data_IF_036230445238
#
_entry.id   IF_036230445238
#
_cell.length_a   1.000
_cell.length_b   1.000
_cell.length_c   1.000
_cell.angle_alpha   90.00
_cell.angle_beta   90.00
_cell.angle_gamma   90.00
#
_symmetry.space_group_name_H-M   'P 1'
#
loop_
_entity.id
_entity.type
_entity.pdbx_description
1 polymer ?
#
# COMPACT_ATOMS: atom_id res chain seq x y z
N UNK A 1 -15.12 -18.93 28.30
CA UNK A 1 -13.57 -19.28 28.21
C UNK A 1 -13.31 -20.34 27.44
N UNK A 2 -14.26 -21.40 27.80
CA UNK A 2 -14.18 -23.06 27.29
C UNK A 2 -13.90 -22.70 25.36
N UNK A 3 -14.81 -21.62 24.86
CA UNK A 3 -14.79 -21.54 23.41
C UNK A 3 -13.90 -20.42 22.90
N UNK A 4 -13.76 -19.62 23.92
CA UNK A 4 -12.48 -18.41 22.83
C UNK A 4 -10.83 -19.38 23.30
N UNK A 5 -10.90 -20.15 24.44
CA UNK A 5 -9.71 -20.91 24.08
C UNK A 5 -10.09 -21.86 22.76
N UNK A 6 -10.59 -22.74 22.78
CA UNK A 6 -11.40 -23.42 21.52
C UNK A 6 -10.82 -22.51 20.02
N UNK A 7 -11.46 -21.63 20.23
CA UNK A 7 -11.45 -20.47 18.84
C UNK A 7 -9.91 -19.88 18.89
N UNK A 8 -9.41 -19.66 19.74
CA UNK A 8 -7.70 -19.35 19.72
C UNK A 8 -6.86 -20.28 19.52
N UNK A 9 -7.37 -21.94 19.80
CA UNK A 9 -6.12 -22.82 19.61
C UNK A 9 -6.62 -23.37 17.88
N UNK A 10 -7.70 -23.39 17.41
CA UNK A 10 -8.41 -23.24 16.09
C UNK A 10 -7.48 -22.37 14.89
N UNK A 11 -7.84 -21.20 15.56
CA UNK A 11 -6.85 -19.76 14.99
C UNK A 11 -5.55 -20.14 15.06
N UNK A 12 -5.21 -20.87 16.18
CA UNK A 12 -3.54 -20.93 16.81
C UNK A 12 -3.39 -21.94 15.45
N UNK A 13 -4.00 -23.38 15.23
CA UNK A 13 -3.55 -24.31 14.49
C UNK A 13 -3.68 -23.90 13.20
N UNK A 14 -4.53 -22.94 12.49
CA UNK A 14 -5.27 -22.76 11.16
C UNK A 14 -3.91 -21.67 10.87
N UNK A 15 -3.31 -20.86 11.49
CA UNK A 15 -2.27 -20.12 11.65
C UNK A 15 -0.75 -20.93 11.25
N UNK A 16 -0.91 -22.16 12.34
CA UNK A 16 0.09 -22.94 12.29
C UNK A 16 0.03 -23.93 11.10
N UNK A 17 -0.89 -24.18 10.46
CA UNK A 17 -0.81 -24.87 9.28
C UNK A 17 -0.49 -24.59 8.02
N UNK A 18 -1.45 -23.05 8.25
CA UNK A 18 -0.52 -21.83 7.23
C UNK A 18 0.51 -21.90 6.95
N UNK A 19 1.72 -22.17 8.20
CA UNK A 19 3.26 -21.83 7.86
C UNK A 19 3.53 -23.09 8.17
N UNK A 20 2.89 -24.32 6.89
CA UNK A 20 4.02 -25.42 6.24
C UNK A 20 4.99 -24.93 5.94
N UNK A 21 6.15 -25.21 6.06
CA UNK A 21 7.46 -25.03 5.50
C UNK A 21 7.38 -24.39 3.81
N UNK A 22 7.18 -23.87 3.47
CA UNK A 22 7.27 -23.11 1.87
C UNK A 22 8.24 -23.84 1.72
N UNK A 23 9.29 -25.41 1.65
CA UNK A 23 10.36 -26.06 1.29
C UNK A 23 10.10 -26.04 -0.85
N UNK A 24 9.37 -25.59 -1.30
CA UNK A 24 8.85 -25.67 -2.71
C UNK A 24 9.73 -24.23 -3.25
N UNK A 25 10.23 -23.66 -3.11
CA UNK A 25 11.18 -22.60 -3.59
C UNK A 25 12.35 -22.55 -2.85
N UNK A 26 13.95 -21.68 -3.73
CA UNK A 26 15.02 -21.36 -3.37
C UNK A 26 14.96 -20.32 -2.88
N UNK A 27 14.92 -19.78 -2.21
CA UNK A 27 15.73 -18.32 -1.45
C UNK A 27 16.71 -17.94 -0.72
N UNK A 28 17.02 -17.16 -1.16
CA UNK A 28 18.84 -15.97 -1.14
C UNK A 28 18.40 -14.93 -0.47
N UNK A 29 19.13 -14.55 0.27
CA UNK A 29 19.46 -13.32 0.84
C UNK A 29 20.58 -12.89 2.00
N UNK A 30 21.00 -11.69 1.61
CA UNK A 30 22.32 -11.00 1.46
C UNK A 30 22.37 -9.43 1.13
N UNK A 31 23.40 -9.05 1.72
CA UNK A 31 23.91 -7.75 0.99
C UNK A 31 24.43 -7.98 -0.13
N UNK A 32 25.01 -8.96 -0.57
CA UNK A 32 25.48 -9.39 -1.72
C UNK A 32 25.33 -11.18 -2.19
N UNK A 33 24.05 -10.82 -3.20
CA UNK A 33 23.76 -12.36 -3.41
C UNK A 33 24.23 -12.25 -4.85
N UNK A 34 24.63 -13.79 -5.04
CA UNK A 34 24.92 -14.20 -6.43
C UNK A 34 24.57 -15.24 -6.60
N UNK A 35 23.67 -15.75 -7.83
CA UNK A 35 23.58 -16.91 -8.50
C UNK A 35 24.43 -17.26 -9.61
N UNK A 36 25.53 -18.52 -9.25
CA UNK A 36 26.66 -18.94 -10.21
C UNK A 36 26.10 -20.32 -10.69
N UNK A 37 25.45 -21.04 -10.25
CA UNK A 37 24.77 -21.99 -10.70
C UNK A 37 23.10 -22.09 -11.16
N UNK A 38 22.87 -22.59 -12.24
CA UNK A 38 21.22 -22.76 -12.68
C UNK A 38 20.50 -23.10 -11.77
N UNK A 39 19.48 -23.20 -11.62
CA UNK A 39 18.62 -24.11 -10.75
C UNK A 39 17.12 -24.29 -11.72
N UNK A 40 16.70 -25.64 -11.37
CA UNK A 40 15.91 -26.32 -11.46
C UNK A 40 14.19 -25.98 -11.12
N UNK A 41 14.34 -24.53 -10.47
CA UNK A 41 12.94 -24.28 -9.54
C UNK A 41 12.81 -22.68 -9.31
N UNK A 42 11.68 -22.60 -8.84
CA UNK A 42 11.64 -21.18 -8.62
C UNK A 42 12.35 -20.27 -7.86
N UNK A 43 13.26 -19.01 -7.71
CA UNK A 43 13.87 -18.69 -7.16
C UNK A 43 13.10 -17.12 -6.94
N UNK A 44 13.35 -17.29 -5.33
CA UNK A 44 13.25 -15.87 -4.60
C UNK A 44 14.58 -15.36 -4.07
N UNK A 45 14.89 -14.38 -4.48
CA UNK A 45 16.18 -13.74 -4.06
C UNK A 45 16.00 -12.16 -3.39
N UNK A 46 16.42 -11.89 -2.52
CA UNK A 46 16.38 -10.55 -1.69
C UNK A 46 17.66 -10.06 -1.28
N UNK A 47 18.24 -8.83 -1.58
CA UNK A 47 19.45 -8.64 -1.37
C UNK A 47 19.83 -6.85 -2.07
N UNK A 48 20.99 -6.41 -1.49
CA UNK A 48 21.29 -5.22 -1.68
C UNK A 48 21.61 -5.04 -2.96
N UNK A 49 22.94 -6.08 -3.37
CA UNK A 49 23.46 -6.38 -4.62
C UNK A 49 22.73 -7.74 -5.29
N UNK A 50 22.03 -7.93 -5.87
CA UNK A 50 21.76 -8.78 -6.94
C UNK A 50 22.36 -9.46 -8.57
N UNK A 51 22.61 -10.35 -8.39
CA UNK A 51 23.49 -11.06 -9.58
C UNK A 51 23.18 -12.23 -9.91
N UNK A 52 22.11 -12.42 -10.72
CA UNK A 52 21.28 -13.67 -11.49
C UNK A 52 22.48 -13.68 -12.98
N UNK A 53 23.86 -14.75 -12.94
CA UNK A 53 24.26 -14.58 -13.92
C UNK A 53 23.91 -16.21 -14.98
N UNK A 54 23.04 -17.22 -13.85
CA UNK A 54 22.99 -18.47 -14.45
C UNK A 54 21.14 -18.57 -14.71
N UNK A 55 20.96 -19.50 -15.38
CA UNK A 55 19.45 -19.47 -15.96
C UNK A 55 18.88 -20.28 -14.64
N UNK A 56 17.40 -19.99 -14.36
CA UNK A 56 16.50 -20.56 -13.63
C UNK A 56 15.29 -21.07 -14.26
N UNK A 57 14.86 -22.47 -14.39
CA UNK A 57 14.06 -23.37 -14.75
C UNK A 57 12.80 -22.66 -13.93
N UNK A 58 12.39 -21.92 -13.90
CA UNK A 58 10.90 -21.58 -12.92
C UNK A 58 10.65 -19.66 -13.04
N UNK A 59 10.11 -19.79 -12.33
CA UNK A 59 10.26 -18.22 -11.86
C UNK A 59 11.17 -17.68 -11.12
N UNK A 60 11.50 -16.24 -11.05
CA UNK A 60 12.35 -15.51 -10.73
C UNK A 60 11.39 -14.15 -10.14
N UNK A 61 11.42 -14.30 -8.57
CA UNK A 61 11.46 -13.09 -8.02
C UNK A 61 12.44 -12.51 -7.19
N UNK A 62 12.75 -11.45 -7.66
CA UNK A 62 13.80 -11.07 -6.89
C UNK A 62 13.74 -9.26 -6.79
N UNK A 63 14.21 -9.10 -5.65
CA UNK A 63 13.97 -7.44 -4.82
C UNK A 63 15.42 -6.92 -4.04
N UNK A 64 15.63 -5.80 -4.60
CA UNK A 64 17.55 -5.47 -3.84
C UNK A 64 17.39 -3.84 -4.62
N UNK A 65 18.41 -3.16 -4.13
CA UNK A 65 19.13 -1.95 -4.78
C UNK A 65 18.96 -2.10 -6.02
N UNK A 66 20.73 -2.67 -6.24
CA UNK A 66 20.66 -3.08 -7.58
C UNK A 66 20.47 -4.97 -8.07
N UNK A 67 19.84 -4.87 -9.31
CA UNK A 67 19.58 -6.26 -9.45
C UNK A 67 19.99 -6.10 -11.17
N UNK A 68 20.81 -6.82 -11.41
CA UNK A 68 21.55 -6.90 -12.90
C UNK A 68 21.01 -9.12 -12.68
N UNK A 69 20.05 -9.70 -13.72
CA UNK A 69 19.87 -10.78 -14.29
C UNK A 69 20.47 -10.67 -15.90
N UNK A 70 21.25 -11.40 -15.81
CA UNK A 70 22.20 -12.07 -17.12
C UNK A 70 21.59 -13.37 -17.75
N UNK A 71 21.23 -14.53 -16.68
CA UNK A 71 20.90 -15.78 -17.15
C UNK A 71 19.16 -15.78 -17.91
N UNK A 72 18.83 -16.86 -18.21
CA UNK A 72 17.62 -16.66 -18.74
C UNK A 72 17.00 -17.20 -17.37
N UNK A 73 15.54 -16.37 -17.32
CA UNK A 73 14.54 -17.27 -16.63
C UNK A 73 13.43 -17.99 -17.64
N UNK A 74 13.00 -19.11 -17.11
CA UNK A 74 12.37 -20.27 -18.13
C UNK A 74 10.58 -19.34 -18.24
N UNK A 75 10.41 -18.88 -17.00
CA UNK A 75 9.06 -18.70 -17.01
C UNK A 75 8.60 -17.09 -16.81
N UNK A 76 7.84 -16.90 -15.51
CA UNK A 76 7.96 -15.35 -14.93
C UNK A 76 9.06 -14.96 -14.57
N UNK A 77 9.15 -13.20 -14.73
CA UNK A 77 9.79 -12.56 -14.31
C UNK A 77 9.47 -11.99 -13.36
N UNK A 78 9.45 -11.17 -11.88
CA UNK A 78 8.95 -10.00 -10.90
C UNK A 78 9.78 -9.55 -10.22
N UNK A 79 10.61 -8.52 -10.71
CA UNK A 79 11.80 -8.01 -10.32
C UNK A 79 11.70 -6.54 -9.59
N UNK A 80 11.65 -5.82 -8.53
CA UNK A 80 12.04 -4.82 -7.84
C UNK A 80 13.41 -4.08 -7.54
N UNK A 81 13.68 -2.52 -8.01
CA UNK A 81 14.87 -2.39 -7.27
C UNK A 81 15.25 -1.23 -7.53
N UNK A 82 16.00 -0.85 -7.19
CA UNK A 82 16.77 0.75 -7.07
C UNK A 82 17.33 0.92 -8.58
N UNK A 83 18.32 0.28 -9.05
CA UNK A 83 18.58 0.14 -10.82
C UNK A 83 18.48 -1.49 -10.86
N UNK A 84 17.65 -1.74 -12.48
CA UNK A 84 17.40 -3.18 -12.68
C UNK A 84 18.06 -3.00 -13.78
N UNK A 85 19.04 -4.08 -14.18
CA UNK A 85 19.36 -4.41 -15.80
C UNK A 85 18.63 -5.67 -15.84
N UNK A 86 18.10 -6.12 -16.94
CA UNK A 86 17.75 -7.25 -17.85
C UNK A 86 18.43 -7.71 -19.00
N UNK A 87 19.25 -8.52 -18.81
CA UNK A 87 19.84 -8.84 -20.32
C UNK A 87 19.55 -10.44 -20.66
N UNK A 88 18.97 -11.16 -19.51
CA UNK A 88 18.50 -12.68 -19.94
C UNK A 88 17.18 -12.46 -20.43
N UNK A 89 17.08 -13.72 -21.70
CA UNK A 89 15.99 -13.69 -21.89
C UNK A 89 14.79 -14.74 -20.84
N UNK A 90 13.17 -13.88 -21.36
CA UNK A 90 11.93 -14.07 -20.20
C UNK A 90 11.44 -15.57 -20.96
N UNK A 91 11.13 -16.50 -20.48
CA UNK A 91 9.85 -17.75 -21.42
C UNK A 91 8.54 -17.24 -21.27
N UNK A 92 7.85 -15.96 -19.99
CA UNK A 92 6.79 -15.89 -20.50
C UNK A 92 6.38 -14.24 -19.76
N UNK A 93 5.77 -14.06 -18.74
CA UNK A 93 5.85 -12.66 -18.26
C UNK A 93 6.82 -11.80 -17.77
N UNK A 94 6.82 -10.54 -17.99
CA UNK A 94 8.35 -9.80 -17.08
C UNK A 94 7.32 -8.56 -16.71
N UNK A 95 7.35 -8.69 -15.24
CA UNK A 95 6.99 -7.42 -14.36
C UNK A 95 8.36 -6.60 -13.78
N UNK A 96 8.65 -5.08 -14.36
CA UNK A 96 9.98 -4.75 -13.64
C UNK A 96 9.39 -3.47 -13.22
N UNK A 97 10.22 -3.90 -11.81
CA UNK A 97 9.49 -1.98 -11.46
C UNK A 97 11.19 -1.50 -10.74
N UNK A 98 11.45 -0.08 -10.41
CA UNK A 98 12.43 0.53 -10.30
C UNK A 98 12.69 1.95 -10.49
N UNK A 99 14.07 2.54 -10.03
CA UNK A 99 14.48 4.05 -10.76
C UNK A 99 14.63 3.83 -12.04
N UNK A 100 15.72 3.09 -12.22
CA UNK A 100 16.17 2.93 -13.66
C UNK A 100 15.80 1.87 -13.90
N UNK A 101 15.31 1.29 -15.52
CA UNK A 101 15.32 0.09 -16.18
C UNK A 101 16.16 -0.08 -17.33
N UNK A 102 17.26 -0.89 -17.16
CA UNK A 102 17.75 -1.33 -18.94
C UNK A 102 17.14 -3.06 -19.02
N UNK A 103 16.05 -2.69 -20.43
CA UNK A 103 15.79 -4.20 -20.87
C UNK A 103 16.49 -4.48 -22.23
N UNK A 104 17.13 -5.23 -22.15
CA UNK A 104 17.68 -6.12 -22.94
C UNK A 104 17.43 -7.31 -23.93
N UNK A 105 16.96 -8.02 -22.53
CA UNK A 105 16.59 -9.70 -22.98
C UNK A 105 15.37 -9.67 -24.10
N UNK A 106 14.86 -10.92 -24.79
CA UNK A 106 13.78 -11.21 -24.83
C UNK A 106 12.90 -11.10 -24.36
N UNK A 107 10.85 -11.11 -24.30
CA UNK A 107 10.37 -11.48 -23.36
C UNK A 107 9.04 -12.36 -24.06
N UNK A 108 9.09 -13.72 -23.97
CA UNK A 108 8.29 -14.16 -24.77
C UNK A 108 6.60 -14.08 -25.27
N UNK A 109 5.76 -13.25 -23.96
CA UNK A 109 4.80 -12.43 -23.67
C UNK A 109 4.60 -11.30 -23.63
N UNK A 110 3.88 -10.78 -22.46
CA UNK A 110 3.91 -9.26 -22.11
C UNK A 110 4.96 -8.66 -21.31
N UNK A 111 5.34 -7.43 -21.14
CA UNK A 111 6.22 -6.65 -20.65
C UNK A 111 4.91 -5.36 -19.69
N UNK A 112 5.11 -5.84 -18.39
CA UNK A 112 4.64 -4.68 -17.36
C UNK A 112 5.78 -3.93 -16.96
N UNK A 113 6.33 -2.22 -17.09
CA UNK A 113 7.24 -2.02 -16.45
C UNK A 113 7.06 -0.58 -15.84
N UNK A 114 7.37 -0.37 -14.83
CA UNK A 114 7.65 1.34 -14.35
C UNK A 114 8.96 1.56 -13.25
N UNK A 115 9.02 2.79 -13.80
CA UNK A 115 10.47 3.30 -13.25
C UNK A 115 10.96 5.01 -13.69
N UNK A 116 11.35 5.78 -12.72
CA UNK A 116 11.91 6.98 -13.32
C UNK A 116 12.43 7.13 -14.91
N UNK A 117 13.38 6.28 -14.86
CA UNK A 117 13.84 6.21 -16.40
C UNK A 117 13.71 4.71 -16.82
N UNK A 118 13.22 4.76 -18.26
CA UNK A 118 13.10 2.90 -18.64
C UNK A 118 13.44 3.02 -20.15
N UNK A 119 14.70 2.22 -20.47
CA UNK A 119 15.44 2.34 -21.70
C UNK A 119 14.80 0.48 -22.17
N UNK A 120 13.97 0.22 -23.42
CA UNK A 120 14.48 -0.92 -24.12
C UNK A 120 14.80 -0.94 -24.89
N UNK A 121 15.99 -1.94 -25.01
CA UNK A 121 17.14 -1.51 -25.90
C UNK A 121 16.34 -2.29 -27.86
N UNK A 122 17.24 -1.83 -28.56
CA UNK A 122 16.80 -2.21 -29.91
C UNK A 122 16.53 -3.81 -29.90
N UNK A 123 17.88 -4.45 -29.58
CA UNK A 123 17.70 -5.95 -29.43
C UNK A 123 16.71 -6.67 -29.04
N UNK A 124 15.88 -6.20 -28.00
CA UNK A 124 14.87 -6.67 -27.18
C UNK A 124 13.32 -7.08 -28.10
N UNK A 125 13.22 -8.33 -28.17
CA UNK A 125 11.99 -8.79 -28.87
C UNK A 125 10.99 -9.55 -27.94
N UNK A 126 9.68 -8.49 -27.68
CA UNK A 126 8.84 -8.56 -26.73
C UNK A 126 7.56 -9.42 -27.61
N UNK A 127 6.96 -10.69 -27.22
CA UNK A 127 6.26 -11.52 -28.16
C UNK A 127 4.33 -10.88 -27.92
N UNK A 128 4.10 -10.35 -26.52
CA UNK A 128 3.17 -9.78 -26.35
C UNK A 128 3.10 -8.46 -26.37
N UNK A 129 2.12 -7.92 -25.64
CA UNK A 129 1.81 -6.40 -25.27
C UNK A 129 3.00 -6.04 -24.45
N UNK A 130 3.10 -4.52 -24.65
CA UNK A 130 3.97 -3.85 -23.83
C UNK A 130 3.17 -2.09 -23.18
N UNK A 131 3.21 -2.58 -21.70
CA UNK A 131 2.54 -1.81 -20.49
C UNK A 131 3.93 -0.82 -19.92
N UNK A 132 4.31 0.51 -19.85
CA UNK A 132 5.45 1.40 -19.64
C UNK A 132 4.98 2.32 -18.90
N UNK A 133 5.02 2.21 -17.62
CA UNK A 133 4.73 3.92 -16.93
C UNK A 133 6.12 4.30 -16.07
N UNK A 134 6.30 5.57 -16.79
CA UNK A 134 7.51 6.04 -16.03
C UNK A 134 8.06 8.05 -16.03
N UNK A 135 9.05 8.28 -16.02
CA UNK A 135 9.12 9.71 -16.29
C UNK A 135 9.88 10.16 -17.89
N UNK A 136 10.94 9.02 -18.06
CA UNK A 136 11.30 8.99 -19.54
C UNK A 136 11.17 7.43 -19.91
N UNK A 137 10.66 7.36 -21.11
CA UNK A 137 10.55 6.02 -21.68
C UNK A 137 11.55 6.40 -23.17
N UNK A 138 12.28 5.62 -23.02
CA UNK A 138 13.06 4.99 -23.98
C UNK A 138 12.74 3.65 -24.74
N UNK A 139 12.05 3.47 -25.68
CA UNK A 139 11.53 2.54 -26.28
C UNK A 139 12.03 1.91 -27.46
N UNK A 140 12.98 1.62 -27.82
CA UNK A 140 14.08 0.75 -29.41
C UNK A 140 13.55 -0.38 -29.41
N UNK A 141 12.96 -1.90 -28.59
CA UNK A 141 12.70 -2.83 -28.64
C UNK A 141 11.00 -2.97 -29.67
N UNK A 142 10.99 -4.39 -30.36
CA UNK A 142 9.87 -4.60 -31.27
C UNK A 142 8.75 -5.12 -29.95
N UNK A 143 7.80 -4.81 -30.24
CA UNK A 143 6.73 -5.47 -29.60
C UNK A 143 5.53 -6.18 -30.85
N UNK A 144 5.26 -7.69 -29.76
CA UNK A 144 4.30 -8.26 -30.87
C UNK A 144 2.96 -8.19 -31.29
N UNK A 145 2.45 -7.28 -29.76
CA UNK A 145 0.71 -6.92 -29.85
C UNK A 145 1.35 -5.07 -29.63
N UNK A 146 0.28 -4.66 -29.40
CA UNK A 146 0.23 -3.30 -29.19
C UNK A 146 0.88 -2.67 -27.62
N UNK A 147 1.03 -1.35 -27.66
CA UNK A 147 1.75 -0.71 -26.44
C UNK A 147 0.75 0.51 -26.00
N UNK A 148 1.07 0.17 -24.57
CA UNK A 148 0.70 1.52 -23.54
C UNK A 148 2.01 2.03 -23.06
N UNK A 149 1.71 3.16 -23.18
CA UNK A 149 3.31 3.74 -22.74
C UNK A 149 2.40 5.22 -21.92
N UNK A 150 2.93 5.56 -20.85
CA UNK A 150 2.53 6.48 -19.56
C UNK A 150 3.95 7.39 -19.45
N UNK A 151 4.46 8.66 -20.01
CA UNK A 151 5.89 9.10 -18.99
C UNK A 151 5.44 10.81 -19.91
N UNK A 152 6.29 11.64 -18.98
CA UNK A 152 6.88 12.87 -19.12
C UNK A 152 7.01 12.95 -20.56
N UNK A 153 8.13 12.02 -21.02
CA UNK A 153 8.65 12.03 -22.18
C UNK A 153 9.01 10.72 -22.70
N UNK A 154 8.79 10.63 -23.72
CA UNK A 154 9.07 9.22 -24.88
C UNK A 154 9.49 9.17 -26.20
N UNK A 155 10.52 8.47 -26.24
CA UNK A 155 10.80 8.32 -27.72
C UNK A 155 10.66 6.42 -28.09
N UNK A 156 9.92 6.69 -29.05
CA UNK A 156 9.97 5.50 -29.99
C UNK A 156 10.28 5.13 -30.80
N UNK A 157 11.91 4.12 -31.10
CA UNK A 157 12.46 4.04 -32.05
C UNK A 157 12.20 2.66 -32.68
N UNK A 158 11.40 1.91 -31.98
CA UNK A 158 11.11 0.29 -32.33
C UNK A 158 9.77 -0.10 -32.99
N UNK A 159 9.47 -1.16 -33.23
CA UNK A 159 8.79 -1.93 -34.26
C UNK A 159 7.84 -2.13 -33.39
N UNK A 160 5.94 -1.71 -33.29
CA UNK A 160 4.92 -1.99 -32.84
C UNK A 160 4.02 -2.70 -33.87
N UNK A 161 3.61 -3.64 -33.26
CA UNK A 161 2.62 -4.51 -33.92
C UNK A 161 1.23 -4.09 -33.23
N UNK A 162 0.23 -3.06 -33.95
CA UNK A 162 -1.01 -3.49 -33.54
C UNK A 162 -0.97 -1.33 -32.77
N UNK A 163 -1.63 -1.28 -32.04
CA UNK A 163 -2.09 0.45 -31.47
C UNK A 163 -0.95 0.77 -30.43
N UNK A 164 -0.43 1.76 -30.72
CA UNK A 164 0.71 2.56 -29.67
C UNK A 164 -0.75 3.95 -29.03
N UNK A 165 -0.81 3.48 -27.46
CA UNK A 165 -1.84 4.39 -26.68
C UNK A 165 -0.99 5.17 -25.80
N UNK A 166 -0.51 6.62 -25.80
CA UNK A 166 -0.09 7.03 -25.13
C UNK A 166 -0.99 8.10 -24.58
N UNK A 167 -0.56 8.52 -22.83
CA UNK A 167 -1.58 9.09 -22.01
C UNK A 167 -1.02 10.64 -22.05
N UNK A 168 -0.77 11.70 -21.27
CA UNK A 168 -0.65 12.83 -21.40
C UNK A 168 0.86 12.52 -21.39
N UNK A 169 1.16 13.79 -22.28
CA UNK A 169 2.71 13.31 -22.63
C UNK A 169 3.15 15.06 -23.11
N UNK A 170 4.21 15.30 -22.01
CA UNK A 170 5.02 16.49 -22.73
C UNK A 170 5.76 16.79 -23.40
N UNK A 171 6.58 15.71 -24.00
CA UNK A 171 7.15 15.39 -25.60
C UNK A 171 7.28 13.85 -25.62
N UNK A 172 6.53 13.38 -27.05
CA UNK A 172 6.50 12.54 -27.78
C UNK A 172 7.42 12.55 -29.05
N UNK A 173 8.47 11.60 -29.10
CA UNK A 173 9.50 11.60 -30.23
C UNK A 173 9.51 10.08 -30.89
N UNK A 174 9.16 10.09 -32.20
CA UNK A 174 8.75 9.04 -32.67
C UNK A 174 9.86 9.14 -34.41
N UNK A 175 11.23 8.27 -33.74
CA UNK A 175 12.43 8.59 -34.87
C UNK A 175 12.06 7.63 -36.16
N UNK A 176 12.68 8.18 -37.11
CA UNK A 176 12.45 7.53 -38.29
C UNK A 176 12.98 6.27 -38.39
N UNK A 177 13.46 5.27 -37.45
CA UNK A 177 13.16 3.44 -37.34
C UNK A 177 12.26 3.14 -37.18
N UNK A 178 11.37 3.93 -36.53
CA UNK A 178 9.98 3.59 -35.20
C UNK A 178 8.95 3.02 -36.80
N UNK A 179 8.54 1.51 -36.27
CA UNK A 179 7.18 1.09 -37.19
C UNK A 179 6.23 1.17 -36.08
N UNK A 180 5.07 1.28 -36.68
CA UNK A 180 3.69 1.25 -36.09
C UNK A 180 2.61 0.94 -37.05
N UNK A 181 2.24 -0.52 -36.60
CA UNK A 181 1.50 -1.31 -37.60
C UNK A 181 -0.24 -0.63 -37.54
N UNK A 182 -0.64 -0.46 -36.36
CA UNK A 182 -1.49 0.35 -36.05
C UNK A 182 -1.88 1.54 -35.84
N UNK A 183 -2.75 1.91 -34.99
CA UNK A 183 -3.65 3.77 -34.88
C UNK A 183 -2.25 4.37 -33.67
N UNK A 184 -1.93 5.26 -33.56
CA UNK A 184 -0.59 6.00 -33.06
C UNK A 184 -1.57 6.85 -32.34
N UNK A 185 -2.34 6.66 -30.88
CA UNK A 185 -3.15 7.44 -29.93
C UNK A 185 -2.50 7.82 -29.16
N UNK A 186 -2.26 9.60 -28.68
CA UNK A 186 -1.95 10.41 -27.66
C UNK A 186 -2.36 11.55 -27.50
N UNK A 187 -2.15 12.27 -26.36
CA UNK A 187 -2.83 13.42 -25.73
C UNK A 187 -1.62 13.98 -25.23
N UNK A 188 -1.65 15.44 -25.97
CA UNK A 188 -0.24 15.78 -25.58
C UNK A 188 -0.74 17.81 -25.35
N UNK A 189 0.20 18.71 -24.73
CA UNK A 189 -0.19 20.21 -25.04
C UNK A 189 0.69 20.39 -26.35
N UNK A 190 2.04 19.54 -26.84
CA UNK A 190 3.04 20.05 -28.16
C UNK A 190 2.71 18.93 -28.99
N UNK A 191 2.56 19.20 -30.30
CA UNK A 191 2.61 18.67 -31.04
C UNK A 191 3.59 17.03 -31.31
N UNK A 192 3.48 15.95 -31.15
CA UNK A 192 4.92 15.05 -31.68
C UNK A 192 5.69 15.30 -32.35
N UNK A 193 7.10 15.46 -32.21
CA UNK A 193 8.27 15.39 -33.08
C UNK A 193 7.98 13.94 -34.22
N UNK A 194 7.08 13.61 -35.19
CA UNK A 194 7.13 12.39 -35.48
C UNK A 194 8.07 12.64 -37.04
N UNK A 195 8.85 11.62 -37.22
CA UNK A 195 9.96 11.99 -38.36
C UNK A 195 9.68 11.83 -39.80
N UNK A 196 9.78 12.14 -40.73
CA UNK A 196 9.20 11.71 -42.07
C UNK A 196 9.24 10.33 -42.61
N UNK A 197 10.46 9.83 -41.94
CA UNK A 197 10.75 8.07 -42.61
C UNK A 197 9.98 7.22 -40.91
N UNK A 198 9.54 7.55 -39.87
CA UNK A 198 8.32 6.53 -39.45
C UNK A 198 7.48 6.12 -40.28
N UNK A 199 7.48 5.02 -39.65
CA UNK A 199 6.21 3.98 -40.87
C UNK A 199 5.01 3.54 -39.25
N UNK A 200 3.77 4.82 -40.08
CA UNK A 200 2.73 5.02 -39.21
C UNK A 200 1.27 3.96 -40.07
N UNK A 201 0.93 2.58 -39.98
CA UNK A 201 0.14 1.95 -40.77
C UNK A 201 -1.42 1.98 -40.59
N UNK A 202 -1.23 2.99 -39.65
CA UNK A 202 -2.92 2.96 -39.24
C UNK A 202 -3.17 4.83 -39.21
N UNK A 203 -3.93 5.36 -38.70
CA UNK A 203 -4.24 6.98 -37.85
C UNK A 203 -3.45 7.60 -37.17
N UNK A 204 -2.73 8.64 -37.23
CA UNK A 204 -2.29 9.55 -36.24
C UNK A 204 -3.36 10.55 -35.30
N UNK A 205 -4.31 9.43 -34.33
CA UNK A 205 -5.15 10.29 -33.09
C UNK A 205 -4.43 11.37 -32.29
N UNK A 206 -4.06 12.36 -32.41
CA UNK A 206 -4.14 13.64 -31.51
C UNK A 206 -4.87 14.72 -31.13
N UNK A 207 -4.67 14.16 -29.68
CA UNK A 207 -5.97 15.09 -28.77
C UNK A 207 -4.60 16.27 -28.28
N UNK A 208 -5.02 17.29 -28.41
CA UNK A 208 -4.14 18.55 -28.08
C UNK A 208 -4.68 18.91 -26.74
N UNK A 209 -4.46 18.97 -25.84
CA UNK A 209 -4.71 19.02 -24.90
C UNK A 209 -4.40 21.09 -24.74
N UNK A 210 -5.30 21.77 -25.12
CA UNK A 210 -4.57 22.80 -24.60
C UNK A 210 -4.92 22.71 -23.00
N UNK A 211 -3.33 23.02 -22.67
CA UNK A 211 -2.97 23.27 -21.41
C UNK A 211 -3.88 24.78 -21.43
N UNK A 212 -5.09 25.19 -21.09
CA UNK A 212 -5.27 25.93 -20.20
C UNK A 212 -4.35 25.75 -19.24
N UNK A 213 -3.08 26.32 -19.27
CA UNK A 213 -2.62 27.54 -17.86
C UNK A 213 -3.72 28.22 -17.97
N UNK A 214 -5.17 27.68 -17.05
CA UNK A 214 -5.31 28.41 -16.31
C UNK A 214 -3.93 28.50 -15.37
N UNK A 215 -2.68 29.66 -15.69
CA UNK A 215 -2.89 30.65 -15.35
C UNK A 215 -3.97 30.75 -14.49
N UNK A 216 -4.47 29.80 -13.14
CA UNK A 216 -4.12 30.19 -11.65
C UNK A 216 -2.79 29.58 -11.50
N UNK A 217 -1.80 30.91 -11.74
CA UNK A 217 -1.55 31.52 -10.86
C UNK A 217 -2.88 32.28 -9.57
N UNK A 218 -2.74 30.90 -8.97
CA UNK A 218 -3.34 30.80 -7.63
C UNK A 218 -1.35 30.63 -7.23
N UNK A 219 -1.21 31.60 -7.22
CA UNK A 219 0.09 32.13 -6.13
C UNK A 219 -0.80 31.34 -4.79
N UNK A 220 -0.86 29.76 -5.29
CA UNK A 220 -0.92 28.77 -4.18
C UNK A 220 0.22 28.97 -2.99
N UNK A 221 0.43 30.09 -2.24
CA UNK A 221 1.16 30.24 -1.40
C UNK A 221 1.39 28.61 -0.82
N UNK A 222 2.76 28.09 -0.37
CA UNK A 222 2.76 27.13 -0.27
C UNK A 222 1.83 26.69 1.02
N UNK A 223 1.41 27.74 2.39
CA UNK A 223 0.21 27.81 2.85
C UNK A 223 -1.46 27.26 2.38
N UNK A 224 -1.67 27.73 1.10
CA UNK A 224 -3.01 27.42 0.83
C UNK A 224 -2.98 25.96 0.20
N UNK A 225 -1.99 25.89 -0.33
CA UNK A 225 -2.16 24.24 -0.46
C UNK A 225 -1.69 23.34 0.54
N UNK A 226 -0.89 23.43 2.01
CA UNK A 226 -0.98 23.03 2.93
C UNK A 226 -2.38 22.97 3.68
N UNK A 227 -3.38 24.31 3.74
CA UNK A 227 -4.57 24.11 4.48
C UNK A 227 -5.75 23.08 3.90
N UNK A 228 -5.62 23.36 1.99
CA UNK A 228 -6.14 22.41 1.15
C UNK A 228 -6.18 21.06 1.53
N UNK A 229 -4.99 20.69 1.69
CA UNK A 229 -4.69 19.31 1.78
C UNK A 229 -4.86 18.97 3.47
N UNK A 230 -4.70 19.63 4.63
CA UNK A 230 -5.18 19.75 6.32
C UNK A 230 -6.53 19.41 5.92
N UNK A 231 -7.42 20.45 5.51
CA UNK A 231 -9.02 20.15 5.39
C UNK A 231 -9.32 19.33 5.08
N UNK A 232 -9.20 18.71 3.41
CA UNK A 232 -8.71 17.44 2.78
C UNK A 232 -8.96 16.35 3.92
N UNK A 233 -7.99 16.57 4.00
CA UNK A 233 -7.94 14.89 5.03
C UNK A 233 -8.75 15.02 6.46
N UNK A 234 -8.96 16.16 6.79
CA UNK A 234 -9.88 16.08 7.97
C UNK A 234 -11.25 16.10 7.33
N UNK A 235 -11.53 16.24 6.39
CA UNK A 235 -13.12 15.53 5.68
C UNK A 235 -13.01 13.89 5.55
N UNK A 236 -11.79 13.51 4.90
CA UNK A 236 -11.60 12.23 4.68
C UNK A 236 -11.98 11.59 6.37
N UNK A 237 -11.37 12.06 7.05
CA UNK A 237 -11.01 11.26 8.28
C UNK A 237 -12.53 11.35 9.41
N UNK A 238 -13.30 12.70 8.70
CA UNK A 238 -14.38 12.43 9.18
C UNK A 238 -15.67 11.52 8.85
N UNK A 239 -15.42 11.74 7.54
CA UNK A 239 -16.22 10.89 6.88
C UNK A 239 -16.27 9.21 7.36
N UNK A 240 -14.76 8.70 7.01
CA UNK A 240 -14.35 7.29 7.68
C UNK A 240 -14.76 7.22 9.16
N UNK A 241 -14.46 7.82 9.97
CA UNK A 241 -15.14 7.92 11.39
C UNK A 241 -16.69 7.60 11.48
N UNK A 242 -17.24 8.45 10.75
CA UNK A 242 -18.66 8.41 10.84
C UNK A 242 -19.52 7.09 10.21
N UNK A 243 -18.49 6.69 9.11
CA UNK A 243 -19.62 5.48 8.56
C UNK A 243 -18.92 4.51 9.61
N UNK A 244 -17.64 4.10 10.29
CA UNK A 244 -17.08 2.92 10.90
C UNK A 244 -18.26 3.58 11.64
N UNK A 245 -18.56 4.49 12.75
CA UNK A 245 -18.99 4.70 14.16
C UNK A 245 -20.79 3.80 13.67
N UNK A 246 -21.45 4.43 12.77
CA UNK A 246 -22.88 3.81 12.24
C UNK A 246 -22.54 2.36 12.17
N UNK A 247 -21.57 1.68 11.85
CA UNK A 247 -21.53 0.35 11.27
C UNK A 247 -21.08 -0.24 13.22
N UNK A 248 -20.38 -0.15 13.40
CA UNK A 248 -20.13 -0.23 15.12
C UNK A 248 -21.59 0.14 15.90
N UNK A 249 -22.17 1.02 16.04
CA UNK A 249 -23.64 1.60 16.13
C UNK A 249 -24.86 0.39 16.14
N UNK A 250 -24.62 -0.14 15.05
CA UNK A 250 -25.41 -0.94 14.37
C UNK A 250 -25.03 -2.46 15.14
N UNK A 251 -23.80 -2.67 14.86
CA UNK A 251 -23.32 -4.48 15.34
C UNK A 251 -23.22 -4.51 17.06
N UNK A 252 -23.07 -3.13 17.50
CA UNK A 252 -22.75 -3.31 18.70
C UNK A 252 -23.45 -2.09 19.53
N UNK A 253 -24.53 -2.24 19.95
CA UNK A 253 -25.43 -0.57 20.29
C UNK A 253 -25.28 -0.83 22.30
N UNK A 254 -25.32 -2.40 22.48
CA UNK A 254 -25.20 -2.22 23.76
C UNK A 254 -24.00 -2.22 24.68
N UNK A 255 -22.56 -2.39 23.75
CA UNK A 255 -21.46 -1.59 24.02
C UNK A 255 -21.49 -0.11 24.51
N UNK A 256 -21.91 0.47 23.16
CA UNK A 256 -21.62 1.98 23.47
C UNK A 256 -22.57 2.06 24.98
N UNK A 257 -23.79 1.58 25.54
CA UNK A 257 -24.49 1.84 26.21
C UNK A 257 -23.39 1.47 27.67
N UNK A 258 -22.81 0.51 27.90
CA UNK A 258 -22.02 0.28 28.70
C UNK A 258 -20.49 1.16 28.76
N UNK A 259 -20.01 1.36 27.30
CA UNK A 259 -18.90 1.84 27.80
C UNK A 259 -19.13 3.47 28.21
N UNK A 260 -20.05 4.20 27.72
CA UNK A 260 -20.58 5.64 28.58
C UNK A 260 -20.87 5.37 30.03
N UNK A 261 -21.91 4.08 30.37
CA UNK A 261 -22.15 3.97 31.87
C UNK A 261 -20.58 4.08 32.54
N UNK A 262 -19.19 2.97 32.09
CA UNK A 262 -18.32 3.01 32.80
C UNK A 262 -17.78 4.57 32.76
N UNK A 263 -17.58 5.03 31.84
CA UNK A 263 -16.84 6.27 31.62
C UNK A 263 -17.15 7.52 32.70
N UNK A 264 -18.59 7.47 33.13
CA UNK A 264 -19.04 8.38 33.86
C UNK A 264 -18.70 7.85 35.41
N UNK A 265 -18.49 6.61 35.68
CA UNK A 265 -18.83 5.83 36.70
C UNK A 265 -17.10 6.04 37.77
N UNK A 266 -16.44 5.56 36.90
CA UNK A 266 -14.85 5.28 37.03
C UNK A 266 -14.02 6.47 36.23
N UNK A 267 -13.97 7.40 36.21
CA UNK A 267 -13.13 8.29 35.08
C UNK A 267 -11.41 8.00 35.69
N UNK A 268 -11.30 8.07 36.96
CA UNK A 268 -9.68 7.43 37.34
C UNK A 268 -9.27 6.60 36.92
N UNK A 269 -10.21 5.66 36.77
CA UNK A 269 -9.79 4.59 36.39
C UNK A 269 -9.40 3.81 35.22
N UNK A 270 -10.47 4.90 33.87
CA UNK A 270 -10.09 4.48 32.64
C UNK A 270 -9.17 5.46 32.00
N UNK A 271 -8.60 6.68 32.77
CA UNK A 271 -6.89 6.85 32.77
C UNK A 271 -6.02 5.95 33.10
N UNK A 272 -6.08 5.33 33.90
CA UNK A 272 -4.89 4.78 34.56
C UNK A 272 -4.87 3.58 33.40
N UNK A 273 -5.76 3.12 33.16
CA UNK A 273 -6.14 1.36 32.43
C UNK A 273 -5.74 1.87 30.66
N UNK A 274 -5.97 3.04 30.51
CA UNK A 274 -5.69 3.84 29.22
C UNK A 274 -4.50 3.82 29.05
N UNK A 275 -3.43 4.65 29.91
CA UNK A 275 -2.08 4.53 30.34
C UNK A 275 -1.50 3.39 29.99
N UNK A 276 -1.81 2.18 30.70
CA UNK A 276 -1.28 0.99 31.05
C UNK A 276 -1.52 0.67 29.05
N UNK A 277 -2.20 0.80 28.52
CA UNK A 277 -2.69 0.29 27.55
C UNK A 277 -2.30 0.96 26.01
N UNK A 278 -2.12 2.37 26.59
CA UNK A 278 -1.43 3.29 25.28
C UNK A 278 0.23 3.15 25.49
N UNK A 279 0.79 3.55 26.67
CA UNK A 279 2.26 3.11 26.71
C UNK A 279 2.59 1.86 26.82
N UNK A 280 1.94 0.42 27.58
CA UNK A 280 1.91 -0.65 27.58
C UNK A 280 2.59 -1.76 26.64
N UNK A 281 1.40 -1.68 25.22
CA UNK A 281 1.49 -1.99 24.02
C UNK A 281 2.56 -1.46 23.18
N UNK A 282 3.00 -0.42 22.45
CA UNK A 282 4.20 0.28 22.30
C UNK A 282 5.98 -0.41 22.68
N UNK A 283 5.68 0.10 24.22
CA UNK A 283 6.75 -0.59 24.73
C UNK A 283 6.97 -2.01 24.65
N UNK A 284 6.05 -2.58 24.96
CA UNK A 284 5.55 -4.44 24.83
C UNK A 284 6.30 -4.66 23.47
N UNK A 285 5.89 -3.93 22.23
CA UNK A 285 6.09 -4.16 20.80
C UNK A 285 7.51 -3.95 20.80
N UNK A 286 7.93 -2.89 21.07
CA UNK A 286 9.52 -2.91 20.93
C UNK A 286 10.28 -4.02 21.95
N UNK A 287 10.06 -4.44 22.97
CA UNK A 287 10.76 -5.52 23.23
C UNK A 287 10.63 -6.91 22.58
N UNK A 288 9.53 -7.19 22.43
CA UNK A 288 8.97 -8.60 21.38
C UNK A 288 9.90 -8.01 20.08
N UNK A 289 9.70 -7.09 19.80
CA UNK A 289 10.27 -6.82 18.30
C UNK A 289 12.39 -7.29 17.87
N UNK A 290 12.88 -6.72 19.82
CA UNK A 290 14.13 -6.75 20.10
C UNK A 290 14.56 -8.92 20.28
N UNK A 291 13.82 -8.71 21.17
CA UNK A 291 13.58 -10.44 21.26
C UNK A 291 13.64 -11.27 19.89
N UNK A 292 13.07 -11.05 19.29
CA UNK A 292 12.53 -11.74 17.97
C UNK A 292 13.73 -11.54 16.65
N UNK A 293 14.09 -10.36 16.83
CA UNK A 293 15.81 -10.23 15.95
C UNK A 293 16.48 -11.05 16.77
N UNK A 294 16.79 -11.53 18.32
CA UNK A 294 17.60 -12.30 19.01
C UNK A 294 17.75 -13.06 18.45
N UNK A 295 15.79 -13.82 18.52
CA UNK A 295 15.93 -15.31 17.97
C UNK A 295 15.86 -15.89 16.67
N UNK A 296 15.53 -14.82 15.96
CA UNK A 296 16.03 -14.74 14.19
C UNK A 296 17.47 -15.26 14.20
N UNK A 297 18.46 -14.34 14.43
CA UNK A 297 20.11 -14.51 14.33
C UNK A 297 20.44 -15.88 14.57
N UNK A 298 19.52 -16.72 15.35
CA UNK A 298 19.75 -17.73 15.60
C UNK A 298 19.90 -18.87 15.01
N UNK A 299 20.61 -20.29 14.42
CA UNK A 299 20.06 -20.80 13.78
C UNK A 299 18.43 -21.47 13.78
N UNK A 300 18.61 -21.97 15.09
CA UNK A 300 17.65 -22.81 15.45
C UNK A 300 16.38 -21.94 15.94
N UNK A 301 16.60 -20.24 15.94
CA UNK A 301 15.02 -19.83 16.11
C UNK A 301 14.55 -19.06 14.81
N UNK A 302 15.56 -18.77 13.58
CA UNK A 302 14.72 -18.19 12.75
C UNK A 302 13.37 -18.02 12.24
N UNK A 303 13.07 -19.29 12.28
CA UNK A 303 11.44 -19.62 12.16
C UNK A 303 10.56 -19.05 13.04
N UNK A 304 11.21 -19.25 14.73
CA UNK A 304 9.81 -19.05 15.95
C UNK A 304 10.18 -17.52 15.40
N UNK A 305 10.88 -16.90 15.03
CA UNK A 305 11.78 -15.57 15.09
C UNK A 305 10.76 -14.34 13.90
N UNK A 306 10.24 -15.01 12.94
CA UNK A 306 9.21 -14.47 12.10
C UNK A 306 7.86 -14.59 12.06
N UNK A 307 7.87 -16.01 12.98
CA UNK A 307 6.22 -15.80 13.42
C UNK A 307 6.18 -14.78 14.88
N UNK A 308 6.99 -14.61 15.70
CA UNK A 308 6.73 -13.62 16.27
C UNK A 308 6.69 -12.04 16.07
N UNK A 309 7.91 -12.07 14.99
CA UNK A 309 7.27 -10.22 14.05
C UNK A 309 6.20 -10.37 13.63
N UNK A 310 5.80 -10.97 12.97
CA UNK A 310 4.13 -11.62 12.51
C UNK A 310 3.32 -11.28 13.80
N UNK A 311 3.12 -11.85 14.37
CA UNK A 311 2.45 -11.92 15.53
C UNK A 311 2.34 -10.48 16.24
N UNK A 312 3.39 -9.69 16.30
CA UNK A 312 3.95 -8.38 16.72
C UNK A 312 3.43 -6.96 15.91
N UNK A 313 3.57 -7.60 14.49
CA UNK A 313 2.71 -6.67 13.31
C UNK A 313 0.97 -6.25 13.69
N UNK A 314 0.70 -7.77 13.52
CA UNK A 314 -0.83 -8.03 14.01
C UNK A 314 -1.15 -7.28 15.61
N UNK A 315 -0.58 -7.29 16.22
CA UNK A 315 -0.79 -6.88 17.59
C UNK A 315 -0.64 -5.58 17.34
N UNK A 316 0.23 -4.80 16.58
CA UNK A 316 0.62 -3.38 16.42
C UNK A 316 -0.70 -2.95 15.57
N UNK A 317 -1.22 -3.11 14.44
CA UNK A 317 -2.68 -2.92 13.86
C UNK A 317 -3.70 -3.33 14.80
N UNK A 318 -3.56 -3.87 15.34
CA UNK A 318 -5.06 -4.31 16.65
C UNK A 318 -4.91 -2.96 17.18
N UNK A 319 -3.50 -2.86 17.71
CA UNK A 319 -3.55 -1.33 18.58
C UNK A 319 -4.08 -0.35 17.88
N UNK A 320 -3.57 -0.12 16.95
CA UNK A 320 -4.14 0.67 15.60
C UNK A 320 -5.89 0.81 15.62
N UNK A 321 -5.96 0.09 15.34
CA UNK A 321 -7.48 -0.48 15.38
C UNK A 321 -8.30 0.34 16.64
N UNK A 322 -8.26 -0.30 17.72
CA UNK A 322 -8.26 0.24 19.24
C UNK A 322 -8.10 1.72 19.12
N UNK A 323 -6.96 2.77 18.91
CA UNK A 323 -7.27 3.62 19.39
C UNK A 323 -7.79 4.58 18.36
N UNK A 324 -8.36 4.09 17.04
CA UNK A 324 -8.93 4.59 16.00
C UNK A 324 -10.31 4.45 16.36
N UNK A 325 -10.79 3.04 16.82
CA UNK A 325 -12.08 3.31 17.49
C UNK A 325 -12.56 3.97 18.82
N UNK A 326 -11.74 3.95 19.61
CA UNK A 326 -11.51 4.91 21.05
C UNK A 326 -12.62 6.25 20.70
N UNK A 327 -12.17 6.41 19.81
CA UNK A 327 -12.87 8.50 18.71
C UNK A 327 -14.02 7.98 18.89
N UNK A 328 -14.69 6.58 18.22
CA UNK A 328 -15.99 6.73 17.66
C UNK A 328 -16.59 6.49 18.90
N UNK A 329 -16.28 5.97 20.39
CA UNK A 329 -16.94 5.30 21.37
C UNK A 329 -16.93 6.73 22.31
N UNK A 330 -15.78 7.79 22.04
CA UNK A 330 -15.63 8.94 22.70
C UNK A 330 -17.00 9.87 22.14
N UNK A 331 -16.84 9.88 21.10
CA UNK A 331 -17.99 10.57 20.38
C UNK A 331 -19.36 10.33 20.80
N UNK A 332 -19.82 9.17 20.78
CA UNK A 332 -20.84 8.74 20.99
C UNK A 332 -20.92 9.02 22.39
N UNK A 333 -20.77 8.97 23.30
CA UNK A 333 -20.54 9.37 24.66
C UNK A 333 -20.80 10.85 25.26
N UNK A 334 -20.00 11.75 24.70
CA UNK A 334 -19.78 13.17 24.48
C UNK A 334 -21.53 13.79 24.11
N UNK A 335 -22.06 13.37 22.79
CA UNK A 335 -23.29 13.72 22.41
C UNK A 335 -24.38 12.60 23.14
N UNK A 336 -24.38 12.04 23.67
CA UNK A 336 -25.37 11.48 24.75
C UNK A 336 -25.27 12.14 25.55
N UNK A 337 -24.16 12.89 26.45
CA UNK A 337 -23.87 13.57 27.67
C UNK A 337 -24.47 15.03 27.09
N UNK A 338 -24.54 15.39 26.00
CA UNK A 338 -25.20 16.91 25.63
C UNK A 338 -26.57 16.39 25.31
N UNK A 339 -26.97 15.19 24.66
CA UNK A 339 -28.43 15.63 24.54
C UNK A 339 -28.84 14.70 25.69
N UNK A 340 -27.99 14.55 26.23
CA UNK A 340 -29.16 13.85 27.63
C UNK A 340 -29.84 15.07 28.97
N UNK A 341 -29.40 16.42 28.51
CA UNK A 341 -29.96 17.38 28.89
C UNK A 341 -30.93 18.16 28.25
N UNK A 342 -31.31 17.76 27.30
CA UNK A 342 -33.34 17.59 26.90
C UNK A 342 -33.88 16.52 26.56
N UNK A 343 -35.48 17.03 26.48
CA UNK A 343 -36.28 16.39 26.26
C UNK A 343 -36.22 14.97 25.45
N UNK A 344 -35.32 14.71 24.40
CA UNK A 344 -35.15 13.88 23.65
C UNK A 344 -34.91 12.15 24.31
N UNK A 345 -35.97 11.29 23.72
CA UNK A 345 -36.34 9.89 24.21
C UNK A 345 -34.86 9.23 23.51
N UNK A 346 -33.76 9.18 23.89
CA UNK A 346 -32.33 8.20 23.37
C UNK A 346 -32.55 6.87 23.06
N UNK A 347 -34.25 6.42 23.42
CA UNK A 347 -34.26 4.55 22.88
C UNK A 347 -34.13 4.69 21.72
N UNK A 348 -34.98 5.72 20.86
CA UNK A 348 -34.92 5.48 19.18
C UNK A 348 -33.95 5.71 18.98
N UNK A 349 -33.34 4.51 17.74
CA UNK A 349 -31.82 4.60 16.98
C UNK A 349 -31.53 5.85 16.32
N UNK A 350 -32.15 6.83 15.65
CA UNK A 350 -31.96 7.87 15.38
C UNK A 350 -31.55 8.95 16.34
N UNK A 351 -32.05 8.97 17.34
CA UNK A 351 -31.16 9.83 18.56
C UNK A 351 -29.73 9.23 18.76
N UNK A 352 -29.67 8.03 18.67
CA UNK A 352 -28.24 7.62 18.93
C UNK A 352 -26.81 8.12 17.73
N UNK A 353 -27.54 8.16 16.48
CA UNK A 353 -26.93 8.69 15.24
C UNK A 353 -26.62 10.35 15.62
N UNK A 354 -27.76 10.99 16.05
CA UNK A 354 -27.37 12.22 16.27
C UNK A 354 -26.51 12.55 17.49
N UNK A 355 -26.72 11.70 18.18
CA UNK A 355 -25.82 12.05 19.64
C UNK A 355 -24.40 11.61 18.99
N UNK A 356 -24.06 10.53 18.34
CA UNK A 356 -22.81 10.12 17.69
C UNK A 356 -22.56 11.70 17.32
N UNK A 357 -23.03 11.97 15.75
CA UNK A 357 -22.62 12.81 15.09
C UNK A 357 -22.09 14.46 15.87
N UNK A 358 -23.26 14.78 16.77
CA UNK A 358 -22.86 15.75 17.46
C UNK A 358 -21.61 16.00 17.66
N UNK A 359 -21.12 14.27 18.98
CA UNK A 359 -19.98 13.92 19.82
C UNK A 359 -18.93 14.21 18.43
N UNK A 360 -19.10 13.35 17.26
CA UNK A 360 -18.03 13.52 16.34
C UNK A 360 -17.69 15.15 15.75
N UNK A 361 -18.36 15.93 15.57
CA UNK A 361 -18.16 17.07 15.12
C UNK A 361 -17.52 17.72 16.19
N UNK A 362 -17.70 17.56 17.48
CA UNK A 362 -17.36 18.75 18.72
C UNK A 362 -15.59 17.92 18.75
N UNK A 363 -15.57 16.42 18.59
CA UNK A 363 -14.37 16.15 18.93
C UNK A 363 -13.56 16.38 18.02
N UNK A 364 -13.67 16.38 16.77
CA UNK A 364 -12.81 16.86 15.39
C UNK A 364 -12.56 18.13 15.54
N UNK A 365 -13.31 19.51 16.23
CA UNK A 365 -13.29 20.29 16.17
C UNK A 365 -11.93 20.50 17.19
N UNK A 366 -12.48 20.13 18.65
CA UNK A 366 -11.52 19.94 19.70
C UNK A 366 -9.80 19.44 18.91
N UNK A 367 -10.16 18.34 18.35
CA UNK A 367 -8.64 17.52 17.64
C UNK A 367 -8.24 18.71 16.29
N UNK A 368 -8.97 20.07 16.84
CA UNK A 368 -8.05 21.01 14.77
C UNK A 368 -7.81 22.02 15.81
N UNK A 369 -7.75 22.03 17.27
CA UNK A 369 -7.09 23.30 17.62
C UNK A 369 -5.46 23.20 17.54
N UNK A 370 -5.18 23.92 16.98
CA UNK A 370 -3.80 24.38 17.35
C UNK A 370 -2.85 24.23 18.36
N UNK A 371 -1.40 23.44 18.68
CA UNK A 371 -0.88 22.89 20.12
C UNK A 371 -1.82 22.22 20.54
N UNK A 372 -2.82 22.47 21.66
CA UNK A 372 -3.86 21.96 21.93
C UNK A 372 -4.35 20.37 21.72
N UNK A 373 -4.97 20.74 20.23
CA UNK A 373 -5.45 19.27 19.27
C UNK A 373 -4.96 18.09 19.85
N UNK A 374 -3.28 18.26 19.72
CA UNK A 374 -2.56 17.03 20.22
C UNK A 374 -2.75 16.37 21.76
N UNK A 375 -3.15 17.73 22.43
CA UNK A 375 -2.99 17.43 23.66
C UNK A 375 -4.14 16.24 24.16
N UNK A 376 -5.12 17.22 23.73
CA UNK A 376 -6.55 16.91 23.66
C UNK A 376 -6.91 15.02 22.98
N UNK A 377 -6.24 14.90 21.94
CA UNK A 377 -6.05 13.88 20.87
C UNK A 377 -5.51 12.72 21.86
N UNK A 378 -4.21 13.08 22.72
CA UNK A 378 -3.94 12.06 23.38
C UNK A 378 -4.49 11.75 24.58
N UNK A 379 -5.29 12.76 24.92
CA UNK A 379 -5.92 12.50 26.34
C UNK A 379 -6.87 11.34 26.21
N UNK A 380 -7.77 12.11 24.87
CA UNK A 380 -9.15 11.31 23.98
C UNK A 380 -8.61 9.80 23.59
N UNK A 381 -7.58 9.46 23.71
CA UNK A 381 -7.37 7.87 23.49
C UNK A 381 -6.74 7.23 24.45
N UNK A 382 -6.49 7.58 25.96
CA UNK A 382 -6.12 7.11 26.89
C UNK A 382 -7.46 6.95 27.46
N UNK A 383 -8.36 8.10 27.43
CA UNK A 383 -9.67 7.66 28.11
C UNK A 383 -10.68 6.77 27.79
N UNK A 384 -10.63 6.56 26.38
CA UNK A 384 -11.09 5.79 25.41
C UNK A 384 -10.83 4.26 24.94
N UNK A 385 -9.22 4.17 25.03
CA UNK A 385 -9.23 2.98 25.29
C UNK A 385 -9.10 1.86 26.29
N UNK A 386 -8.60 2.82 27.51
CA UNK A 386 -9.12 2.59 29.00
C UNK A 386 -10.43 1.94 29.25
N UNK A 387 -11.46 2.85 28.90
CA UNK A 387 -12.45 2.81 28.82
C UNK A 387 -13.35 1.51 28.18
N UNK A 388 -12.81 1.12 27.14
CA UNK A 388 -12.77 -0.45 26.12
C UNK A 388 -12.38 -1.23 27.15
N UNK A 389 -11.19 -1.21 27.52
CA UNK A 389 -10.50 -2.60 27.95
C UNK A 389 -11.29 -2.45 29.54
N UNK A 390 -11.74 -1.59 30.55
CA UNK A 390 -12.73 -1.82 31.57
C UNK A 390 -14.05 -2.67 31.50
N UNK A 391 -14.60 -1.92 30.34
CA UNK A 391 -16.07 -2.54 29.59
C UNK A 391 -15.69 -4.08 28.86
N UNK A 392 -14.83 -4.00 28.57
CA UNK A 392 -14.86 -5.73 27.66
C UNK A 392 -14.37 -6.46 29.30
N UNK A 393 -13.27 -6.37 30.33
CA UNK A 393 -13.55 -6.58 31.17
C UNK A 393 -14.98 -7.42 31.78
N UNK A 394 -15.34 -6.54 31.98
CA UNK A 394 -16.86 -6.05 32.51
C UNK A 394 -18.14 -6.86 31.95
N UNK A 395 -17.46 -7.07 30.62
CA UNK A 395 -18.81 -8.56 30.13
C UNK A 395 -17.96 -10.07 29.65
N UNK A 396 -16.75 -9.67 29.94
CA UNK A 396 -15.93 -11.26 30.49
C UNK A 396 -16.56 -11.88 31.80
N UNK A 397 -17.03 -11.03 32.80
CA UNK A 397 -16.09 -11.65 34.17
C UNK A 397 -18.25 -11.73 34.14
N UNK A 398 -18.87 -11.00 33.49
CA UNK A 398 -20.51 -11.11 33.83
C UNK A 398 -21.01 -12.11 32.91
N UNK A 399 -19.96 -12.53 32.26
CA UNK A 399 -20.77 -14.33 31.64
C UNK A 399 -19.81 -15.73 32.62
N UNK A 400 -19.02 -15.09 33.39
CA UNK A 400 -18.64 -16.46 34.34
C UNK A 400 -19.30 -16.70 35.60
N UNK A 401 -20.52 -15.74 35.74
CA UNK A 401 -21.74 -15.95 36.97
C UNK A 401 -22.80 -15.97 36.12
#
# INVERSE_FOLDING_TARGET
MKKLLLFMMVLLTVVFVSISPLWAFDSKSGDDVSISTSLDDDLYIFGSNVLVSENIDGDLIAAGGRIEVSGDVSQDLMVAGGTVKLDGDVGDDARVSGGILTISGNISDDLLAAGGQITVLERTDIGGSVVITGGTINFGGNSGEGAILNAGSITISGKIKGDVKIGEVESLKITGSAEITGDLIYKSANRADISDNAIIGGEVKETIIEVQREIAATDTSPWAVFVATYIGGRIIAFLALFVLGIILLLAMPGFFERFTERMKKTLGYCVGSGAIVSFGVPIGSVIIFIVSIILFITIIGSGLGAVVIAANFVMLILYGVLIYTSSVFLSFTLGKVILSKTSLNMGKYGWKVLAYLIGLVIIMMLYSIPFAGWLIRFAGVMFGTGAIALTVKDILLSKKN
#
